data_IF_645824202549
#
_entry.id   IF_645824202549
#
_cell.length_a   1.000
_cell.length_b   1.000
_cell.length_c   1.000
_cell.angle_alpha   90.00
_cell.angle_beta   90.00
_cell.angle_gamma   90.00
#
_symmetry.space_group_name_H-M   'P 1'
#
loop_
_entity.id
_entity.type
_entity.pdbx_description
1 polymer ?
#
# COMPACT_ATOMS: atom_id res chain seq x y z
N UNK A 1 -24.85 -59.80 3.86
CA UNK A 1 -24.95 -58.23 4.69
C UNK A 1 -23.71 -58.00 5.46
N UNK A 2 -22.90 -56.72 5.19
CA UNK A 2 -23.36 -55.50 4.49
C UNK A 2 -22.24 -54.89 3.56
N UNK A 3 -22.14 -54.79 2.78
CA UNK A 3 -21.05 -53.70 1.43
C UNK A 3 -21.31 -52.58 2.10
N UNK A 4 -20.58 -51.66 2.54
CA UNK A 4 -21.18 -50.02 2.53
C UNK A 4 -19.97 -49.28 1.60
N UNK A 5 -20.41 -48.29 1.13
CA UNK A 5 -19.73 -48.09 -0.33
C UNK A 5 -19.56 -46.72 -0.14
N UNK A 6 -18.25 -46.31 -0.28
CA UNK A 6 -17.52 -44.96 0.05
C UNK A 6 -17.98 -43.95 -0.75
N UNK A 7 -19.15 -43.06 -1.16
CA UNK A 7 -19.37 -42.76 -1.92
C UNK A 7 -19.07 -41.26 -1.43
N UNK A 8 -18.45 -40.47 -2.70
CA UNK A 8 -17.69 -39.01 -3.02
C UNK A 8 -18.98 -38.05 -2.29
N UNK A 9 -18.70 -37.44 -1.36
CA UNK A 9 -19.52 -35.80 -1.26
C UNK A 9 -18.17 -34.74 -0.84
N UNK A 10 -18.49 -33.86 -1.81
CA UNK A 10 -17.32 -32.49 -1.57
C UNK A 10 -17.24 -31.70 -0.76
N UNK A 11 -16.33 -31.01 -0.73
CA UNK A 11 -15.78 -30.17 0.34
C UNK A 11 -16.53 -28.98 1.13
N UNK A 12 -17.75 -28.79 0.34
CA UNK A 12 -18.72 -27.47 0.33
C UNK A 12 -19.49 -27.63 1.62
N UNK A 13 -19.53 -28.53 2.58
CA UNK A 13 -20.74 -29.18 3.50
C UNK A 13 -20.47 -28.62 4.84
N UNK A 14 -18.83 -28.44 5.18
CA UNK A 14 -18.17 -28.25 6.25
C UNK A 14 -17.97 -26.75 7.19
N UNK A 15 -18.62 -25.67 6.25
CA UNK A 15 -18.31 -24.42 6.43
C UNK A 15 -20.03 -24.15 7.26
N UNK A 16 -21.20 -24.61 7.59
CA UNK A 16 -21.91 -23.88 8.68
C UNK A 16 -21.88 -24.27 9.89
N UNK A 17 -21.35 -24.47 10.86
CA UNK A 17 -21.12 -24.77 12.18
C UNK A 17 -19.85 -24.64 12.60
N UNK A 18 -19.47 -23.00 12.78
CA UNK A 18 -18.21 -22.31 13.56
C UNK A 18 -19.16 -21.40 14.16
N UNK A 19 -20.04 -21.42 15.60
CA UNK A 19 -20.00 -19.82 15.81
C UNK A 19 -18.51 -19.06 16.72
N UNK A 20 -18.47 -18.52 15.61
CA UNK A 20 -17.44 -16.69 16.25
C UNK A 20 -18.19 -16.03 16.27
N UNK A 21 -19.00 -14.81 17.28
CA UNK A 21 -19.14 -13.72 17.51
C UNK A 21 -18.35 -12.98 16.64
N UNK A 22 -19.48 -11.60 16.15
CA UNK A 22 -20.68 -10.37 16.86
C UNK A 22 -19.66 -9.80 17.68
N UNK A 23 -19.08 -8.68 17.64
CA UNK A 23 -18.85 -7.66 18.28
C UNK A 23 -18.21 -6.88 17.58
N UNK A 24 -18.82 -5.51 17.31
CA UNK A 24 -18.31 -4.91 16.87
C UNK A 24 -17.79 -3.62 17.70
N UNK A 25 -15.91 -3.72 18.45
CA UNK A 25 -15.51 -2.63 19.09
C UNK A 25 -14.21 -2.99 19.29
N UNK A 26 -13.17 -2.79 17.97
CA UNK A 26 -11.91 -2.60 18.41
C UNK A 26 -11.31 -1.64 17.03
N UNK A 27 -11.71 -0.28 17.27
CA UNK A 27 -10.73 0.84 16.59
C UNK A 27 -11.27 2.54 16.55
N UNK A 28 -11.11 2.48 18.17
CA UNK A 28 -11.43 4.03 18.23
C UNK A 28 -10.14 4.78 18.66
N UNK A 29 -10.15 5.41 17.30
CA UNK A 29 -9.47 6.46 16.73
C UNK A 29 -10.10 7.86 17.06
N UNK A 30 -9.52 8.27 18.33
CA UNK A 30 -10.53 9.45 18.88
C UNK A 30 -9.96 10.80 17.31
N UNK A 31 -10.72 10.94 16.44
CA UNK A 31 -10.63 11.92 15.58
C UNK A 31 -10.96 12.92 15.62
N UNK A 32 -10.63 14.20 16.39
CA UNK A 32 -11.28 15.80 16.47
C UNK A 32 -11.61 16.47 15.62
N UNK A 33 -13.35 16.24 15.26
CA UNK A 33 -13.97 16.94 14.77
C UNK A 33 -14.59 18.57 15.33
N UNK A 34 -13.58 18.91 14.00
CA UNK A 34 -13.91 20.33 13.81
C UNK A 34 -14.27 20.49 12.06
N UNK A 35 -14.97 21.37 11.92
CA UNK A 35 -15.57 21.66 10.93
C UNK A 35 -16.80 20.93 9.80
N UNK A 36 -17.72 21.14 10.52
CA UNK A 36 -18.96 21.84 9.61
C UNK A 36 -19.29 22.93 10.22
N UNK A 37 -19.36 23.94 8.79
CA UNK A 37 -19.97 25.02 8.34
C UNK A 37 -20.13 25.07 7.47
N UNK A 38 -20.86 25.39 6.50
CA UNK A 38 -21.10 25.99 5.15
C UNK A 38 -20.89 25.11 4.11
N UNK A 39 -22.24 24.42 3.72
CA UNK A 39 -22.41 23.71 2.53
C UNK A 39 -24.47 24.32 2.30
N UNK A 40 -24.80 25.70 1.82
CA UNK A 40 -25.95 25.71 1.40
C UNK A 40 -25.15 26.65 0.05
N UNK A 41 -26.42 26.62 -1.00
CA UNK A 41 -26.76 27.27 -2.04
C UNK A 41 -25.23 26.75 -3.13
N UNK A 42 -25.82 25.80 -3.67
CA UNK A 42 -26.30 26.33 -5.95
C UNK A 42 -26.72 24.82 -6.13
N UNK A 43 -28.47 25.21 -6.79
CA UNK A 43 -28.42 23.88 -7.64
C UNK A 43 -29.14 24.89 -9.26
N UNK A 44 -29.08 24.58 -9.89
CA UNK A 44 -29.53 24.62 -11.26
C UNK A 44 -28.68 25.28 -12.53
N UNK A 45 -27.91 23.75 -13.62
CA UNK A 45 -29.18 24.27 -14.67
C UNK A 45 -27.96 23.17 -15.82
N UNK A 46 -28.95 22.25 -16.55
CA UNK A 46 -28.60 22.45 -18.25
C UNK A 46 -28.17 20.79 -18.33
N UNK A 47 -29.66 20.19 -19.32
CA UNK A 47 -29.85 19.63 -20.65
C UNK A 47 -28.53 18.34 -20.81
N UNK A 48 -28.78 17.10 -21.05
CA UNK A 48 -29.31 16.28 -22.27
C UNK A 48 -28.16 15.99 -23.09
N UNK A 49 -27.24 15.06 -22.84
CA UNK A 49 -26.56 14.39 -23.78
C UNK A 49 -26.59 12.59 -23.68
N UNK A 50 -26.54 11.91 -24.60
CA UNK A 50 -25.98 10.37 -23.76
C UNK A 50 -24.71 10.12 -23.17
N UNK A 51 -25.40 9.87 -21.54
CA UNK A 51 -24.27 9.67 -20.66
C UNK A 51 -23.58 8.84 -20.35
N UNK A 52 -22.64 8.48 -20.97
CA UNK A 52 -21.55 7.50 -20.82
C UNK A 52 -20.31 8.30 -19.59
N UNK A 53 -20.62 7.61 -18.20
CA UNK A 53 -19.87 8.47 -17.07
C UNK A 53 -18.42 8.27 -16.91
N UNK A 54 -17.96 7.45 -17.18
CA UNK A 54 -16.30 7.27 -17.68
C UNK A 54 -15.76 8.66 -18.23
N UNK A 55 -16.59 9.31 -19.08
CA UNK A 55 -15.92 10.44 -20.24
C UNK A 55 -15.47 11.53 -19.73
N UNK A 56 -17.34 11.85 -18.48
CA UNK A 56 -17.35 13.25 -18.19
C UNK A 56 -16.46 13.34 -17.28
N UNK A 57 -15.69 12.63 -15.97
CA UNK A 57 -14.98 11.89 -14.79
C UNK A 57 -13.44 12.57 -15.81
N UNK A 58 -13.22 11.59 -16.97
CA UNK A 58 -12.04 11.89 -17.90
C UNK A 58 -12.12 13.50 -18.33
N UNK A 59 -12.98 14.35 -18.49
CA UNK A 59 -12.77 15.59 -18.52
C UNK A 59 -12.25 16.47 -17.32
N UNK A 60 -12.48 16.21 -16.49
CA UNK A 60 -12.11 16.72 -15.25
C UNK A 60 -10.56 17.02 -15.08
N UNK A 61 -10.23 15.55 -14.99
CA UNK A 61 -8.31 15.11 -15.08
C UNK A 61 -8.15 15.96 -16.27
N UNK A 62 -8.43 15.91 -17.24
CA UNK A 62 -7.78 17.24 -18.36
C UNK A 62 -7.65 18.64 -18.03
N UNK A 63 -8.73 19.11 -17.32
CA UNK A 63 -8.99 20.43 -17.67
C UNK A 63 -8.34 21.15 -15.95
N UNK A 64 -7.71 20.41 -15.42
CA UNK A 64 -6.99 20.76 -14.31
C UNK A 64 -5.34 20.58 -14.71
N UNK A 65 -5.25 20.12 -15.83
CA UNK A 65 -4.07 19.76 -16.71
C UNK A 65 -3.52 20.61 -17.05
N UNK A 66 -4.33 21.44 -17.76
CA UNK A 66 -4.42 22.98 -18.41
C UNK A 66 -3.92 23.78 -18.40
N UNK A 67 -4.39 24.06 -17.12
CA UNK A 67 -4.42 25.43 -16.35
C UNK A 67 -2.90 25.08 -15.33
N UNK A 68 -2.15 24.14 -15.65
CA UNK A 68 -0.89 24.18 -14.84
C UNK A 68 0.02 23.52 -15.93
N UNK A 69 0.38 23.59 -16.91
CA UNK A 69 1.17 23.42 -18.39
C UNK A 69 2.34 23.56 -18.46
N UNK A 70 2.88 23.41 -17.24
CA UNK A 70 4.67 22.69 -18.10
C UNK A 70 4.59 21.24 -17.69
N UNK A 71 4.70 20.66 -18.74
CA UNK A 71 5.34 19.57 -19.28
C UNK A 71 6.60 18.68 -17.71
N UNK A 72 6.03 18.18 -16.95
CA UNK A 72 6.58 17.34 -15.85
C UNK A 72 7.53 16.59 -15.92
N UNK A 73 8.59 16.45 -16.17
CA UNK A 73 9.50 15.49 -16.74
C UNK A 73 10.39 14.83 -15.74
N UNK A 74 10.71 14.00 -15.39
CA UNK A 74 10.92 12.48 -14.44
C UNK A 74 12.41 13.45 -14.26
N UNK A 75 13.00 14.07 -15.53
CA UNK A 75 14.57 14.13 -15.05
C UNK A 75 14.47 15.63 -13.92
N UNK A 76 13.97 16.52 -13.83
CA UNK A 76 14.46 17.62 -12.82
C UNK A 76 13.65 17.41 -11.15
N UNK A 77 12.18 16.97 -11.71
CA UNK A 77 11.74 16.46 -10.27
C UNK A 77 11.97 15.50 -9.52
N UNK A 78 12.11 14.08 -10.37
CA UNK A 78 12.33 12.80 -9.94
C UNK A 78 13.52 13.08 -9.06
N UNK A 79 14.48 13.40 -9.42
CA UNK A 79 15.80 13.56 -8.07
C UNK A 79 15.73 14.29 -6.86
N UNK A 80 14.47 15.08 -7.49
CA UNK A 80 14.24 16.11 -6.41
C UNK A 80 13.41 14.93 -5.15
N UNK A 81 12.27 14.56 -5.80
CA UNK A 81 11.25 13.74 -4.79
C UNK A 81 12.43 12.37 -3.78
N UNK A 82 13.29 11.61 -5.02
CA UNK A 82 14.17 10.97 -4.11
C UNK A 82 14.90 11.36 -3.79
N UNK A 83 15.52 12.37 -3.44
CA UNK A 83 16.48 12.81 -2.51
C UNK A 83 16.07 13.32 -1.17
N UNK A 84 14.22 13.63 -1.14
CA UNK A 84 13.63 14.52 0.13
C UNK A 84 13.34 12.70 0.61
N UNK A 85 13.42 11.99 0.27
CA UNK A 85 12.87 10.42 0.93
C UNK A 85 14.45 9.51 0.76
N UNK A 86 15.43 10.46 0.85
CA UNK A 86 16.93 9.47 0.93
C UNK A 86 17.16 8.85 1.89
N UNK A 87 16.35 8.81 3.42
CA UNK A 87 16.48 8.06 4.45
C UNK A 87 15.56 6.57 4.20
N UNK A 88 14.00 7.21 3.51
CA UNK A 88 13.53 5.97 3.38
C UNK A 88 14.49 5.02 2.56
N UNK A 89 14.78 4.92 1.43
CA UNK A 89 15.54 4.50 0.98
C UNK A 89 16.71 3.93 1.31
N UNK A 90 17.59 4.74 2.23
CA UNK A 90 18.75 3.59 3.75
C UNK A 90 17.65 2.76 4.39
N UNK A 91 16.64 2.96 4.80
CA UNK A 91 15.71 2.05 5.69
C UNK A 91 15.81 0.64 4.97
N UNK A 92 15.26 1.23 3.44
CA UNK A 92 15.17 -0.44 2.34
C UNK A 92 16.24 -1.17 2.57
N UNK A 93 17.50 -0.13 1.83
CA UNK A 93 18.66 -0.81 1.91
C UNK A 93 18.97 -1.84 3.46
N UNK A 94 19.10 -1.29 4.17
CA UNK A 94 19.07 -1.86 5.62
C UNK A 94 18.50 -3.07 5.66
N UNK A 95 16.43 -3.40 5.49
CA UNK A 95 15.78 -4.32 5.66
C UNK A 95 16.09 -5.06 4.63
N UNK A 96 16.75 -4.77 3.79
CA UNK A 96 17.27 -5.87 2.34
C UNK A 96 18.66 -6.68 3.37
N UNK A 97 19.61 -5.83 3.57
CA UNK A 97 21.04 -6.31 4.16
C UNK A 97 20.70 -7.38 5.72
N UNK A 98 19.53 -7.00 6.94
CA UNK A 98 18.82 -8.01 7.30
C UNK A 98 18.69 -9.10 6.50
N UNK A 99 17.73 -8.55 5.92
CA UNK A 99 16.90 -10.12 5.34
C UNK A 99 17.96 -11.07 4.58
N UNK A 100 18.67 -10.51 3.74
CA UNK A 100 20.04 -10.87 3.25
C UNK A 100 20.51 -12.16 4.21
N UNK A 101 21.30 -11.37 5.63
CA UNK A 101 21.84 -12.29 6.91
C UNK A 101 20.85 -13.28 7.56
N UNK A 102 19.55 -12.84 7.74
CA UNK A 102 18.33 -14.22 8.37
C UNK A 102 18.25 -15.59 7.52
N UNK A 103 18.88 -15.09 6.04
CA UNK A 103 19.02 -16.98 4.92
C UNK A 103 20.02 -17.36 5.69
N UNK A 104 21.18 -16.88 6.24
CA UNK A 104 22.18 -17.51 6.58
C UNK A 104 21.98 -18.32 8.01
N UNK A 105 21.54 -17.76 8.92
CA UNK A 105 20.78 -18.14 10.60
C UNK A 105 20.71 -19.56 10.29
N UNK A 106 20.77 -20.54 11.62
CA UNK A 106 20.36 -21.86 11.75
C UNK A 106 19.09 -21.37 12.35
N UNK A 107 17.76 -21.93 12.34
CA UNK A 107 16.83 -21.80 13.04
C UNK A 107 16.78 -23.05 14.37
N UNK A 108 15.90 -22.16 15.82
CA UNK A 108 15.77 -22.97 16.45
C UNK A 108 15.59 -24.74 16.26
N UNK A 109 16.32 -25.36 16.66
CA UNK A 109 16.36 -26.68 16.80
C UNK A 109 14.82 -27.17 17.76
N UNK A 110 13.46 -27.19 17.56
CA UNK A 110 12.72 -27.68 18.27
C UNK A 110 12.61 -29.00 18.70
N UNK A 111 12.56 -29.56 19.63
CA UNK A 111 12.47 -30.81 20.07
C UNK A 111 10.96 -32.17 19.05
N UNK A 112 11.59 -32.89 18.99
CA UNK A 112 10.62 -33.67 17.88
C UNK A 112 10.98 -35.42 18.33
N UNK A 113 9.88 -35.78 18.97
CA UNK A 113 9.66 -37.04 19.60
C UNK A 113 9.23 -37.91 18.30
N UNK A 114 9.40 -39.31 18.51
CA UNK A 114 8.88 -40.31 17.92
C UNK A 114 7.26 -40.42 17.94
N UNK A 115 6.81 -39.90 18.76
CA UNK A 115 5.24 -39.90 19.06
C UNK A 115 4.67 -38.71 18.40
N UNK A 116 5.06 -38.36 17.73
CA UNK A 116 5.03 -36.42 16.99
C UNK A 116 5.02 -36.75 15.87
N UNK A 117 6.16 -38.15 15.09
CA UNK A 117 6.40 -38.24 13.71
C UNK A 117 5.24 -38.61 12.78
N UNK A 118 4.43 -39.09 13.14
CA UNK A 118 3.16 -39.77 12.54
C UNK A 118 2.41 -38.42 11.63
N UNK A 119 2.57 -37.17 12.11
CA UNK A 119 1.63 -35.83 11.96
C UNK A 119 2.91 -35.44 10.84
N UNK A 120 4.12 -35.87 10.60
CA UNK A 120 5.31 -34.79 9.78
C UNK A 120 5.97 -35.86 8.88
N UNK A 121 5.13 -37.19 8.48
CA UNK A 121 5.88 -38.15 7.34
C UNK A 121 4.98 -37.95 6.55
N UNK A 122 4.91 -36.75 5.79
CA UNK A 122 3.97 -36.90 4.43
C UNK A 122 5.33 -36.71 3.62
N UNK A 123 5.07 -37.02 1.77
CA UNK A 123 5.98 -37.12 1.11
C UNK A 123 6.56 -36.12 0.97
N UNK A 124 8.04 -36.04 0.56
CA UNK A 124 9.14 -34.88 0.24
C UNK A 124 8.58 -34.89 -1.39
N UNK A 125 8.11 -34.06 -1.53
CA UNK A 125 7.61 -33.15 -2.85
C UNK A 125 8.44 -32.09 -3.40
N UNK A 126 8.38 -31.63 -4.66
CA UNK A 126 9.20 -30.79 -5.24
C UNK A 126 7.98 -29.83 -5.12
N UNK A 127 8.19 -28.63 -5.63
CA UNK A 127 7.53 -27.14 -5.54
C UNK A 127 7.12 -27.17 -6.22
N UNK A 128 5.46 -26.82 -6.30
CA UNK A 128 4.84 -26.66 -7.75
C UNK A 128 4.90 -24.83 -7.78
N UNK A 129 5.13 -24.73 -6.72
CA UNK A 129 5.54 -22.81 -7.34
C UNK A 129 6.78 -22.64 -6.24
N UNK A 130 7.88 -22.25 -6.94
CA UNK A 130 9.58 -21.74 -6.56
C UNK A 130 9.36 -20.72 -6.15
N UNK A 131 10.09 -20.55 -4.85
CA UNK A 131 9.94 -18.94 -4.46
C UNK A 131 10.31 -18.19 -5.57
N UNK A 132 11.15 -18.45 -6.08
CA UNK A 132 11.42 -16.89 -6.80
C UNK A 132 10.33 -16.88 -7.91
N UNK A 133 9.59 -17.48 -8.53
CA UNK A 133 8.20 -17.05 -9.32
C UNK A 133 7.16 -16.11 -8.19
N UNK A 134 7.45 -16.44 -6.78
CA UNK A 134 6.38 -15.76 -5.64
C UNK A 134 7.03 -14.25 -5.99
N UNK A 135 8.42 -14.43 -6.03
CA UNK A 135 9.13 -12.79 -5.75
C UNK A 135 9.00 -12.37 -7.10
N UNK A 136 8.69 -12.72 -7.89
CA UNK A 136 8.69 -12.07 -9.85
C UNK A 136 7.54 -11.95 -9.56
N UNK A 137 6.57 -12.34 -9.53
CA UNK A 137 5.06 -12.35 -9.07
C UNK A 137 4.56 -11.18 -8.46
N UNK A 138 4.98 -11.38 -6.91
CA UNK A 138 4.64 -10.03 -6.06
C UNK A 138 5.41 -8.91 -6.44
N UNK A 139 6.47 -8.72 -7.12
CA UNK A 139 6.78 -7.44 -7.59
C UNK A 139 6.10 -7.13 -9.14
N UNK A 140 6.45 -8.03 -10.08
CA UNK A 140 6.23 -8.09 -11.33
C UNK A 140 4.46 -7.54 -11.57
N UNK A 141 3.71 -7.81 -11.12
CA UNK A 141 2.70 -7.69 -11.20
C UNK A 141 1.81 -6.53 -10.71
N UNK A 142 1.90 -5.90 -9.60
CA UNK A 142 2.09 -4.26 -9.27
C UNK A 142 3.01 -3.50 -10.42
N UNK A 143 3.98 -4.00 -10.44
CA UNK A 143 5.16 -2.84 -11.14
C UNK A 143 4.53 -2.72 -13.07
N UNK A 144 3.71 -3.86 -13.47
CA UNK A 144 2.59 -3.35 -14.40
C UNK A 144 1.69 -3.02 -14.33
N UNK A 145 1.01 -2.66 -13.23
CA UNK A 145 -0.06 -1.63 -13.35
C UNK A 145 0.23 -0.31 -12.67
N UNK A 146 1.51 -0.32 -11.72
CA UNK A 146 2.09 0.77 -11.53
C UNK A 146 2.61 1.89 -12.67
N UNK A 147 2.90 1.53 -14.04
CA UNK A 147 3.58 1.63 -15.10
C UNK A 147 2.10 2.00 -16.05
N UNK A 148 1.25 1.31 -16.21
CA UNK A 148 0.06 1.42 -16.78
C UNK A 148 -0.31 2.52 -16.27
N UNK A 149 -0.79 3.19 -14.98
CA UNK A 149 -1.04 4.31 -14.58
C UNK A 149 -0.71 5.33 -14.19
N UNK A 150 0.62 5.25 -14.75
CA UNK A 150 1.86 6.30 -14.84
C UNK A 150 2.06 6.59 -16.05
N UNK A 151 1.60 5.85 -16.84
CA UNK A 151 1.74 6.40 -18.31
C UNK A 151 0.37 6.69 -18.69
N UNK A 152 -0.83 6.45 -18.04
CA UNK A 152 -1.89 6.96 -18.44
C UNK A 152 -2.13 9.03 -17.68
N UNK A 153 -1.79 9.00 -16.61
CA UNK A 153 -1.89 10.02 -15.55
C UNK A 153 -0.34 10.71 -15.09
N UNK A 154 0.75 10.32 -15.94
CA UNK A 154 1.80 11.12 -16.11
C UNK A 154 2.61 11.22 -14.76
N UNK A 155 1.90 11.25 -13.38
CA UNK A 155 2.17 11.41 -12.02
C UNK A 155 3.33 10.41 -11.60
N UNK A 156 4.75 11.58 -11.31
CA UNK A 156 5.94 10.58 -10.81
C UNK A 156 5.52 10.47 -9.33
N UNK A 157 4.96 11.56 -8.66
CA UNK A 157 4.50 11.43 -7.32
C UNK A 157 4.05 10.04 -6.72
N UNK A 158 2.86 9.67 -7.48
CA UNK A 158 2.21 8.46 -7.40
C UNK A 158 2.88 7.16 -7.86
N UNK A 159 3.90 6.90 -9.13
CA UNK A 159 5.20 6.35 -9.24
C UNK A 159 5.83 5.99 -8.29
N UNK A 160 6.77 7.11 -7.69
CA UNK A 160 7.82 6.73 -6.44
C UNK A 160 6.80 6.25 -5.18
N UNK A 161 5.80 7.04 -4.63
CA UNK A 161 5.30 6.34 -3.59
C UNK A 161 4.66 5.09 -3.89
N UNK A 162 4.09 4.73 -4.72
CA UNK A 162 3.71 3.18 -4.89
C UNK A 162 4.97 1.95 -5.30
N UNK A 163 6.17 2.55 -5.65
CA UNK A 163 7.30 1.52 -5.57
C UNK A 163 7.97 1.63 -4.21
N UNK A 164 8.15 2.71 -3.61
CA UNK A 164 8.40 2.54 -2.51
C UNK A 164 7.71 1.73 -1.08
N UNK A 165 6.01 2.05 -1.27
CA UNK A 165 4.95 1.38 -0.26
C UNK A 165 5.46 0.09 -0.89
N UNK A 166 5.18 -0.86 -1.94
CA UNK A 166 5.52 -2.32 -1.77
C UNK A 166 6.93 -2.50 -1.78
N UNK A 167 7.86 -2.05 -2.23
CA UNK A 167 9.27 -2.12 -1.70
C UNK A 167 9.17 -2.41 -0.22
N UNK A 168 8.82 -1.31 0.86
CA UNK A 168 8.72 -1.65 2.21
C UNK A 168 7.68 -2.68 2.51
N UNK A 169 6.55 -3.29 2.14
CA UNK A 169 5.60 -4.01 1.82
C UNK A 169 6.19 -5.56 2.07
N UNK A 170 7.11 -5.87 1.03
CA UNK A 170 8.02 -7.25 0.81
C UNK A 170 8.66 -6.98 1.63
N UNK A 171 9.73 -6.14 2.33
CA UNK A 171 10.76 -6.37 2.46
C UNK A 171 10.50 -6.62 4.06
N UNK A 172 9.75 -5.45 4.49
CA UNK A 172 9.37 -5.47 6.30
C UNK A 172 8.55 -7.17 6.28
N UNK A 173 7.93 -7.64 5.16
CA UNK A 173 7.06 -8.87 5.70
C UNK A 173 8.31 -10.02 5.61
N UNK A 174 9.45 -9.94 4.04
CA UNK A 174 10.23 -10.82 4.59
C UNK A 174 11.22 -10.88 5.87
N UNK A 175 11.71 -9.94 6.25
CA UNK A 175 12.10 -9.64 7.36
C UNK A 175 11.37 -10.47 8.59
N UNK A 176 10.25 -10.09 8.74
CA UNK A 176 9.57 -10.44 9.77
C UNK A 176 8.82 -12.17 10.17
N UNK A 177 8.94 -12.76 8.67
CA UNK A 177 8.83 -14.19 8.57
C UNK A 177 9.68 -14.85 8.32
N UNK A 178 11.15 -14.78 8.13
CA UNK A 178 12.27 -14.88 8.47
C UNK A 178 12.54 -15.19 10.20
N UNK A 179 12.43 -13.73 10.63
CA UNK A 179 12.55 -13.83 12.39
C UNK A 179 11.73 -15.03 12.87
N UNK A 180 10.76 -14.65 12.55
CA UNK A 180 9.49 -15.92 13.41
C UNK A 180 9.55 -17.48 12.84
N UNK A 181 10.36 -17.47 11.61
CA UNK A 181 10.89 -18.83 11.10
C UNK A 181 11.99 -19.44 12.17
N UNK A 182 12.89 -18.76 12.48
CA UNK A 182 14.29 -18.65 12.89
C UNK A 182 13.80 -19.26 14.73
N UNK A 183 13.30 -18.00 15.14
CA UNK A 183 12.75 -18.24 16.41
C UNK A 183 11.96 -19.76 17.08
N UNK A 184 10.58 -19.50 16.15
CA UNK A 184 9.60 -20.94 16.35
C UNK A 184 10.17 -22.41 15.99
N UNK A 185 10.99 -22.64 15.10
CA UNK A 185 12.08 -23.86 14.78
C UNK A 185 10.64 -24.77 14.29
N UNK A 186 9.39 -24.91 13.91
CA UNK A 186 8.53 -25.94 13.76
C UNK A 186 8.75 -26.51 12.57
N UNK A 187 8.91 -27.79 12.89
CA UNK A 187 9.14 -28.81 11.72
C UNK A 187 7.80 -28.53 10.49
N UNK A 188 8.53 -28.93 9.17
CA UNK A 188 7.36 -29.04 8.07
C UNK A 188 6.57 -30.33 8.19
N UNK A 189 5.26 -30.92 7.50
CA UNK A 189 4.83 -31.97 7.08
C UNK A 189 5.67 -32.66 6.49
N UNK A 190 6.29 -32.36 5.81
CA UNK A 190 7.49 -33.65 5.00
C UNK A 190 8.79 -33.48 6.07
N UNK A 191 8.80 -33.79 7.11
CA UNK A 191 10.22 -33.40 7.67
C UNK A 191 10.96 -34.79 7.86
N UNK A 192 9.81 -35.79 8.44
CA UNK A 192 10.50 -37.16 8.47
C UNK A 192 11.37 -37.53 7.03
N UNK A 193 11.02 -37.22 5.47
CA UNK A 193 12.08 -37.74 4.86
C UNK A 193 12.86 -36.85 4.69
N UNK A 194 13.27 -35.33 4.93
CA UNK A 194 14.30 -34.66 5.28
C UNK A 194 15.12 -34.95 6.04
N UNK A 195 14.79 -35.81 7.11
CA UNK A 195 15.87 -36.16 7.95
C UNK A 195 15.94 -37.32 8.12
N UNK A 196 15.27 -38.66 7.56
CA UNK A 196 15.35 -39.93 7.13
C UNK A 196 15.26 -40.39 6.13
N UNK A 197 16.03 -40.20 4.93
CA UNK A 197 16.19 -40.17 3.45
C UNK A 197 15.92 -41.82 3.25
N UNK A 198 16.90 -42.48 3.96
CA UNK A 198 16.57 -43.96 4.28
C UNK A 198 15.41 -44.60 5.09
N UNK A 199 14.05 -43.69 5.20
CA UNK A 199 13.09 -44.16 6.26
C UNK A 199 13.39 -44.91 7.24
N UNK A 200 14.59 -44.94 8.07
CA UNK A 200 14.93 -45.43 9.22
C UNK A 200 15.21 -44.16 9.90
N UNK A 201 14.57 -44.83 11.26
CA UNK A 201 13.82 -43.31 12.24
C UNK A 201 15.15 -43.56 13.47
N UNK A 202 15.92 -42.81 13.95
CA UNK A 202 17.25 -42.78 15.26
C UNK A 202 16.44 -41.76 16.17
N UNK A 203 16.81 -41.74 17.28
CA UNK A 203 16.36 -41.20 18.29
C UNK A 203 17.58 -41.30 19.42
N UNK A 204 18.01 -40.05 20.09
CA UNK A 204 18.85 -40.17 21.01
C UNK A 204 18.18 -40.84 22.64
N UNK A 205 19.00 -41.08 23.95
CA UNK A 205 18.76 -41.50 24.76
C UNK A 205 17.03 -40.22 25.80
N UNK A 206 17.00 -39.02 25.24
CA UNK A 206 16.06 -38.47 25.11
C UNK A 206 15.22 -38.14 24.75
N UNK A 207 14.44 -39.09 23.63
CA UNK A 207 14.06 -39.22 22.40
C UNK A 207 13.97 -38.56 21.42
N UNK A 208 14.97 -37.54 21.75
CA UNK A 208 14.99 -36.51 20.28
C UNK A 208 15.01 -37.26 18.99
N UNK A 209 15.15 -36.59 17.89
CA UNK A 209 15.22 -37.01 16.51
C UNK A 209 16.74 -36.51 16.11
N UNK A 210 17.35 -37.92 15.75
CA UNK A 210 18.75 -37.70 15.08
C UNK A 210 19.20 -37.84 13.71
N UNK A 211 18.90 -36.78 12.96
CA UNK A 211 19.30 -36.33 11.32
C UNK A 211 20.26 -36.96 11.21
N UNK A 212 20.00 -37.79 9.75
CA UNK A 212 21.54 -38.04 8.97
C UNK A 212 21.25 -37.40 7.72
N UNK A 213 19.87 -37.30 7.32
CA UNK A 213 19.71 -36.37 6.04
C UNK A 213 20.65 -34.99 5.79
N UNK A 214 20.76 -34.93 4.52
CA UNK A 214 21.76 -33.43 3.94
C UNK A 214 21.02 -32.31 4.77
N UNK A 215 22.21 -31.94 5.32
CA UNK A 215 22.03 -30.71 6.46
C UNK A 215 21.00 -29.39 5.78
N UNK A 216 20.81 -29.07 4.86
CA UNK A 216 20.28 -28.05 3.95
C UNK A 216 18.91 -28.13 3.95
N UNK A 217 18.27 -29.64 3.61
CA UNK A 217 16.73 -29.80 3.70
C UNK A 217 16.29 -30.16 5.36
N UNK A 218 17.33 -30.72 5.89
CA UNK A 218 17.24 -30.81 7.90
C UNK A 218 16.65 -28.94 8.51
N UNK A 219 17.68 -27.75 7.56
CA UNK A 219 17.66 -26.42 7.90
C UNK A 219 16.55 -26.30 7.94
N UNK A 220 15.70 -26.16 6.21
CA UNK A 220 14.37 -25.83 5.74
C UNK A 220 13.62 -26.35 6.30
N UNK A 221 14.04 -28.08 6.62
CA UNK A 221 12.66 -28.39 7.88
C UNK A 221 12.50 -28.04 8.83
N UNK A 222 13.11 -27.17 9.42
CA UNK A 222 12.79 -26.57 10.83
C UNK A 222 11.94 -25.09 10.64
N UNK A 223 11.85 -24.51 9.43
CA UNK A 223 11.31 -23.62 8.76
C UNK A 223 9.72 -23.18 8.57
N UNK A 224 8.85 -24.37 9.27
CA UNK A 224 7.89 -24.73 8.67
C UNK A 224 6.94 -22.98 9.09
N UNK A 225 7.20 -22.43 10.04
CA UNK A 225 5.66 -21.34 10.79
C UNK A 225 6.26 -20.05 10.78
N UNK A 226 5.99 -18.79 10.42
CA UNK A 226 4.74 -19.20 9.07
C UNK A 226 5.20 -19.30 7.52
N UNK A 227 3.90 -19.32 6.46
CA UNK A 227 4.52 -20.02 5.75
C UNK A 227 5.04 -18.05 4.56
N UNK A 228 6.78 -18.32 4.23
CA UNK A 228 7.15 -17.75 3.30
C UNK A 228 6.71 -17.32 1.87
N UNK A 229 6.43 -18.12 1.42
CA UNK A 229 5.64 -18.30 0.07
C UNK A 229 4.29 -17.60 0.35
N UNK A 230 3.41 -17.96 0.80
CA UNK A 230 2.13 -16.87 1.36
C UNK A 230 2.29 -15.66 2.12
N UNK A 231 3.02 -15.72 2.99
CA UNK A 231 3.64 -14.05 3.27
C UNK A 231 3.86 -12.58 2.41
N UNK A 232 4.58 -13.60 1.69
CA UNK A 232 5.23 -12.58 0.63
C UNK A 232 4.52 -12.39 -0.69
N UNK A 233 3.46 -13.45 -1.17
CA UNK A 233 2.22 -13.07 -1.59
C UNK A 233 1.64 -11.99 -1.49
N UNK A 234 0.80 -12.62 -0.33
CA UNK A 234 -0.42 -11.23 0.03
C UNK A 234 0.56 -10.17 0.08
N UNK A 235 2.01 -9.99 0.91
CA UNK A 235 2.22 -8.69 0.77
C UNK A 235 2.47 -7.67 -0.27
N UNK A 236 2.69 -8.51 -1.76
CA UNK A 236 2.69 -7.77 -2.53
C UNK A 236 1.07 -8.05 -3.75
N UNK A 237 0.17 -8.72 -3.31
CA UNK A 237 -0.90 -8.86 -3.80
C UNK A 237 -2.22 -8.29 -3.26
N UNK A 238 -1.87 -8.40 -1.76
CA UNK A 238 -2.67 -7.02 -1.08
C UNK A 238 -2.59 -5.34 -1.31
N UNK A 239 -1.17 -5.46 -1.40
CA UNK A 239 -0.85 -4.12 -1.62
C UNK A 239 -1.38 -3.55 -3.23
N UNK A 240 -0.93 -4.14 -4.08
CA UNK A 240 -1.58 -4.11 -5.59
C UNK A 240 -3.64 -4.32 -5.67
N UNK A 241 -4.12 -4.63 -4.72
CA UNK A 241 -5.69 -4.92 -4.78
C UNK A 241 -5.83 -3.47 -4.18
N UNK A 242 -5.04 -2.84 -2.33
CA UNK A 242 -5.31 -1.99 -1.93
C UNK A 242 -5.49 -0.66 -3.11
N UNK A 243 -3.99 -0.35 -3.77
CA UNK A 243 -3.34 0.02 -5.06
C UNK A 243 -4.46 0.90 -5.88
N UNK A 244 -5.07 -0.68 -6.89
CA UNK A 244 -6.10 -1.04 -7.90
C UNK A 244 -7.57 -0.06 -7.26
N UNK A 245 -7.92 -0.59 -5.81
CA UNK A 245 -9.35 0.06 -5.02
C UNK A 245 -9.51 1.59 -5.28
N UNK A 246 -8.11 2.08 -4.76
CA UNK A 246 -8.28 3.55 -4.86
C UNK A 246 -8.42 4.68 -6.03
N UNK A 247 -7.16 3.73 -7.40
CA UNK A 247 -7.51 4.58 -8.72
C UNK A 247 -8.57 3.92 -9.25
N UNK A 248 -9.13 2.83 -9.26
CA UNK A 248 -10.68 2.95 -9.79
C UNK A 248 -12.40 3.50 -8.75
N UNK A 249 -11.54 3.89 -7.97
CA UNK A 249 -12.70 4.49 -6.91
C UNK A 249 -13.81 3.33 -6.14
N UNK A 250 -13.13 2.22 -5.96
CA UNK A 250 -13.99 0.95 -5.97
C UNK A 250 -15.12 1.18 -4.78
N UNK A 251 -15.28 2.01 -3.79
CA UNK A 251 -16.38 2.31 -2.76
C UNK A 251 -16.73 3.80 -2.78
N UNK A 252 -16.72 4.14 -4.49
CA UNK A 252 -17.22 5.68 -4.93
C UNK A 252 -19.21 5.55 -4.53
N UNK A 253 -18.90 4.85 -3.71
CA UNK A 253 -20.81 4.77 -3.38
C UNK A 253 -21.81 4.70 -4.75
N UNK A 254 -21.79 4.57 -5.73
CA UNK A 254 -22.37 4.25 -7.03
C UNK A 254 -22.65 2.55 -7.11
N UNK A 255 -22.22 1.40 -6.18
CA UNK A 255 -22.71 0.22 -6.28
C UNK A 255 -22.19 -0.53 -7.22
N UNK A 256 -21.37 -0.36 -7.69
CA UNK A 256 -20.36 -1.07 -9.15
C UNK A 256 -19.87 -2.37 -8.54
N UNK A 257 -20.88 -3.64 -8.67
CA UNK A 257 -19.90 -4.47 -8.09
C UNK A 257 -18.77 -5.32 -8.65
N UNK A 258 -18.87 -4.88 -10.14
CA UNK A 258 -17.23 -5.53 -10.85
C UNK A 258 -16.38 -4.62 -10.69
N UNK A 259 -16.26 -3.52 -9.40
CA UNK A 259 -15.17 -3.47 -9.41
C UNK A 259 -14.55 -4.14 -8.09
N UNK A 260 -15.04 -4.85 -7.28
CA UNK A 260 -14.84 -5.92 -6.29
C UNK A 260 -14.02 -7.22 -7.30
N UNK A 261 -14.74 -7.53 -8.23
CA UNK A 261 -13.90 -8.82 -9.30
C UNK A 261 -12.52 -8.23 -9.39
N UNK A 262 -12.25 -7.08 -9.56
CA UNK A 262 -11.04 -6.65 -10.18
C UNK A 262 -10.40 -6.52 -8.62
N UNK A 263 -10.87 -5.90 -7.89
CA UNK A 263 -9.26 -6.01 -6.32
C UNK A 263 -9.06 -6.99 -5.80
N UNK A 264 -10.35 -7.72 -5.89
CA UNK A 264 -10.04 -9.11 -5.56
C UNK A 264 -8.89 -10.33 -6.29
N UNK A 265 -9.08 -10.31 -7.38
CA UNK A 265 -8.06 -11.18 -8.44
C UNK A 265 -6.71 -11.02 -7.53
N UNK A 266 -5.92 -9.86 -7.53
CA UNK A 266 -4.69 -10.58 -6.74
C UNK A 266 -5.02 -11.38 -5.90
N UNK A 267 -5.86 -11.08 -4.79
CA UNK A 267 -5.93 -11.76 -3.27
C UNK A 267 -5.95 -12.99 -3.52
N UNK A 268 -6.83 -12.94 -4.60
CA UNK A 268 -7.17 -15.11 -5.20
C UNK A 268 -6.38 -15.61 -5.84
N UNK A 269 -5.35 -15.04 -6.84
CA UNK A 269 -4.09 -14.97 -6.79
C UNK A 269 -2.97 -15.62 -5.40
N UNK A 270 -2.93 -14.63 -4.72
CA UNK A 270 -2.27 -15.26 -3.28
C UNK A 270 -2.61 -16.08 -2.74
N UNK A 271 -4.19 -16.44 -2.47
CA UNK A 271 -4.21 -17.92 -1.62
C UNK A 271 -4.22 -19.06 -2.29
N UNK A 272 -4.51 -19.34 -3.59
CA UNK A 272 -3.76 -20.39 -5.12
C UNK A 272 -2.72 -20.45 -4.57
N UNK A 273 -1.12 -19.50 -4.41
CA UNK A 273 -0.27 -19.85 -3.83
C UNK A 273 0.35 -20.35 -2.51
N UNK A 274 -0.59 -19.85 -1.30
CA UNK A 274 -0.89 -20.66 0.16
C UNK A 274 -1.46 -21.97 -0.25
N UNK A 275 -2.27 -22.16 -0.66
CA UNK A 275 -3.31 -23.18 -1.05
C UNK A 275 -2.08 -24.73 -1.88
N UNK A 276 -0.98 -24.02 -2.46
CA UNK A 276 0.00 -25.24 -2.93
C UNK A 276 0.73 -24.96 -1.78
N UNK A 277 1.27 -24.58 -0.84
CA UNK A 277 1.86 -25.22 -0.18
C UNK A 277 1.58 -26.15 0.93
N UNK A 278 0.18 -26.54 1.03
CA UNK A 278 -0.97 -27.77 1.52
C UNK A 278 -0.88 -28.93 1.01
N UNK A 279 -1.00 -28.54 -0.58
CA UNK A 279 -0.89 -29.42 -1.66
C UNK A 279 0.56 -30.00 -1.61
N UNK A 280 1.65 -29.28 -1.63
CA UNK A 280 2.67 -29.97 -1.80
C UNK A 280 3.30 -30.43 -0.60
N UNK A 281 2.57 -30.53 0.56
CA UNK A 281 2.63 -31.01 1.90
C UNK A 281 4.17 -30.03 2.99
N UNK A 282 3.98 -28.45 2.13
CA UNK A 282 5.20 -27.85 2.81
C UNK A 282 5.34 -27.15 3.82
N UNK A 283 3.82 -27.11 4.34
CA UNK A 283 3.35 -26.74 4.90
C UNK A 283 1.70 -26.74 6.13
N UNK A 284 1.67 -26.61 7.15
CA UNK A 284 0.65 -26.86 7.93
C UNK A 284 -0.49 -25.51 7.51
N UNK A 285 -2.07 -25.93 7.66
CA UNK A 285 -2.87 -24.93 6.96
C UNK A 285 -2.78 -23.43 7.98
N UNK A 286 -2.45 -24.04 8.90
CA UNK A 286 -2.42 -22.66 10.20
C UNK A 286 -0.69 -22.05 9.62
N UNK A 287 0.08 -22.70 9.13
CA UNK A 287 0.90 -22.13 8.90
C UNK A 287 0.98 -20.78 7.75
N UNK A 288 0.27 -21.07 6.73
CA UNK A 288 -0.51 -20.84 5.63
C UNK A 288 -1.39 -19.46 6.04
N UNK A 289 -2.54 -19.73 7.10
CA UNK A 289 -2.95 -18.27 7.98
C UNK A 289 -2.55 -17.51 7.87
N UNK A 290 -1.79 -18.08 9.09
CA UNK A 290 -0.52 -16.83 9.53
C UNK A 290 -0.22 -16.14 8.97
N UNK A 291 0.96 -16.44 7.93
CA UNK A 291 1.48 -15.99 6.66
C UNK A 291 0.36 -15.34 5.94
N UNK A 292 -0.88 -15.42 5.49
CA UNK A 292 -1.09 -14.43 4.99
C UNK A 292 -2.01 -13.36 5.58
N UNK A 293 -2.64 -13.52 7.30
CA UNK A 293 -2.26 -12.52 7.80
C UNK A 293 -1.49 -11.38 8.41
N UNK A 294 -0.05 -12.07 7.78
CA UNK A 294 1.17 -11.30 8.34
C UNK A 294 1.16 -10.62 7.38
N UNK A 295 0.94 -11.37 5.92
CA UNK A 295 1.53 -10.32 4.63
C UNK A 295 0.29 -9.49 4.22
N UNK A 296 -0.99 -9.36 4.73
CA UNK A 296 -2.30 -8.80 4.56
C UNK A 296 -1.96 -7.03 5.60
N UNK A 297 -1.64 -7.89 6.67
CA UNK A 297 -1.75 -6.66 7.75
C UNK A 297 -0.25 -5.79 7.27
N UNK A 298 1.02 -6.13 6.79
CA UNK A 298 1.91 -5.59 6.63
C UNK A 298 1.56 -4.54 5.53
N UNK A 299 1.32 -4.89 4.47
CA UNK A 299 0.67 -4.62 3.01
C UNK A 299 -0.21 -3.05 3.53
N UNK A 300 -1.17 -3.76 4.39
CA UNK A 300 -2.14 -2.59 4.37
C UNK A 300 -1.84 -1.44 5.31
N UNK A 301 -1.00 -1.80 6.80
CA UNK A 301 0.38 -0.99 7.26
C UNK A 301 0.73 0.21 6.26
N UNK A 302 1.47 -0.77 5.33
CA UNK A 302 2.64 0.03 4.35
C UNK A 302 1.87 0.71 2.37
N UNK A 303 0.75 0.47 2.65
CA UNK A 303 -0.14 1.50 1.56
C UNK A 303 -0.62 2.47 2.40
N UNK A 304 -1.06 2.24 3.27
CA UNK A 304 -1.56 3.54 4.29
C UNK A 304 -0.35 4.25 4.86
N UNK A 305 0.46 3.99 4.69
CA UNK A 305 1.70 5.33 5.14
C UNK A 305 2.12 6.60 3.84
N UNK A 306 1.67 5.60 2.72
CA UNK A 306 1.62 6.66 1.43
C UNK A 306 0.42 6.96 0.92
N UNK A 307 -0.83 6.03 1.17
CA UNK A 307 -2.18 6.59 0.50
C UNK A 307 -3.22 6.23 1.56
N UNK A 308 -4.44 7.42 1.04
CA UNK A 308 -5.84 7.48 1.74
C UNK A 308 -6.22 6.22 1.99
N UNK A 309 -7.28 5.55 2.80
CA UNK A 309 -8.23 4.83 2.31
C UNK A 309 -8.97 4.99 1.51
N UNK A 310 -9.23 3.35 0.44
CA UNK A 310 -9.66 3.79 -0.95
C UNK A 310 -11.41 4.58 -0.50
N UNK A 311 -11.88 4.17 0.52
CA UNK A 311 -13.19 4.62 0.55
C UNK A 311 -13.14 6.06 0.90
N UNK A 312 -11.81 7.06 1.14
CA UNK A 312 -11.88 8.59 0.92
C UNK A 312 -12.33 9.45 -0.76
N UNK A 313 -12.65 9.76 -0.64
CA UNK A 313 -12.14 10.95 -1.71
C UNK A 313 -11.23 11.36 -2.36
N UNK A 314 -10.23 11.46 -1.99
CA UNK A 314 -8.92 11.73 -1.77
C UNK A 314 -8.29 10.50 -2.13
N UNK A 315 -8.84 9.05 -1.98
CA UNK A 315 -8.38 7.44 -2.09
C UNK A 315 -7.68 7.26 -3.73
N UNK A 316 -7.56 8.36 -4.47
CA UNK A 316 -7.44 7.99 -5.41
C UNK A 316 -5.60 8.48 -6.04
N UNK A 317 -4.94 9.24 -4.69
CA UNK A 317 -3.70 10.07 -5.06
C UNK A 317 -2.99 10.08 -3.70
N UNK A 318 -1.67 10.02 -3.86
CA UNK A 318 -0.67 9.32 -2.55
C UNK A 318 -0.86 10.85 -1.47
N UNK A 319 -0.36 10.64 -0.20
CA UNK A 319 -0.65 12.26 0.40
C UNK A 319 0.52 13.15 -0.03
N UNK A 320 1.55 13.21 -0.65
CA UNK A 320 2.56 13.83 -0.98
C UNK A 320 1.54 15.01 -2.36
N UNK A 321 1.10 14.24 -3.16
CA UNK A 321 0.55 14.79 -4.28
C UNK A 321 -0.84 16.16 -3.54
N UNK A 322 -1.38 15.81 -2.77
CA UNK A 322 -2.44 16.22 -2.01
C UNK A 322 -1.54 17.60 -1.30
N UNK A 323 -0.57 17.26 -0.79
CA UNK A 323 0.37 18.41 -0.28
C UNK A 323 0.88 19.19 -1.31
N UNK A 324 1.20 18.81 -2.02
CA UNK A 324 2.00 19.83 -2.97
C UNK A 324 0.82 20.81 -3.61
N UNK A 325 -0.43 20.39 -3.86
CA UNK A 325 -1.24 20.69 -4.85
C UNK A 325 -1.78 21.90 -3.61
N UNK A 326 -1.96 22.12 -2.36
CA UNK A 326 -1.63 22.81 -1.08
C UNK A 326 -1.09 23.98 -1.31
N UNK A 327 0.27 23.40 -1.66
CA UNK A 327 1.32 24.61 -1.29
C UNK A 327 1.06 25.32 -2.47
N UNK A 328 1.17 24.57 -3.88
CA UNK A 328 0.68 25.36 -4.77
C UNK A 328 -0.14 26.16 -4.74
N UNK A 329 -1.22 26.42 -4.39
CA UNK A 329 -2.73 27.25 -4.04
C UNK A 329 -2.05 28.36 -3.37
N UNK A 330 -1.32 27.81 -2.12
CA UNK A 330 -1.52 28.92 -0.92
C UNK A 330 -0.20 29.65 -1.72
N UNK A 331 0.94 29.37 -2.42
CA UNK A 331 1.56 30.59 -3.13
C UNK A 331 1.19 31.33 -3.80
N UNK A 332 0.29 31.11 -4.74
CA UNK A 332 -0.54 31.44 -5.63
C UNK A 332 -1.03 32.50 -5.06
N UNK A 333 -2.47 32.07 -3.57
CA UNK A 333 -2.97 33.24 -3.18
C UNK A 333 -2.24 34.29 -2.34
N UNK A 334 -0.74 33.99 -1.95
CA UNK A 334 0.45 34.80 -1.73
C UNK A 334 0.95 35.81 -2.59
N UNK A 335 1.34 35.57 -3.92
CA UNK A 335 1.34 36.04 -5.21
C UNK A 335 0.52 37.33 -5.70
N UNK A 336 -1.04 36.67 -5.98
CA UNK A 336 -2.47 37.64 -5.73
C UNK A 336 -2.17 38.50 -4.71
N UNK A 337 -1.98 38.39 -3.69
CA UNK A 337 -2.49 39.07 -2.20
C UNK A 337 -1.51 39.95 -2.67
N UNK A 338 0.33 39.70 -2.54
CA UNK A 338 0.94 40.41 -2.85
C UNK A 338 1.31 41.69 -3.79
N UNK A 339 0.60 40.57 -5.22
CA UNK A 339 -0.06 42.07 -6.41
C UNK A 339 -0.99 43.16 -6.16
N UNK A 340 -2.17 42.75 -5.38
CA UNK A 340 -3.02 43.49 -5.21
C UNK A 340 -2.83 44.79 -3.80
N UNK A 341 -1.52 44.47 -3.13
CA UNK A 341 -1.17 45.19 -2.15
C UNK A 341 0.02 46.12 -2.98
N UNK A 342 0.78 46.01 -4.05
CA UNK A 342 1.81 46.44 -4.92
C UNK A 342 0.88 47.58 -5.74
N UNK A 343 -0.24 47.42 -5.97
CA UNK A 343 -0.76 47.70 -7.12
C UNK A 343 -1.86 49.12 -6.30
N UNK A 344 -2.44 48.45 -5.35
CA UNK A 344 -2.75 49.73 -4.29
C UNK A 344 -1.93 50.93 -3.67
N UNK A 345 -0.42 50.88 -3.62
CA UNK A 345 0.55 51.60 -3.17
C UNK A 345 1.02 52.39 -4.54
N UNK A 346 0.80 51.84 -5.62
CA UNK A 346 1.30 52.79 -6.58
C UNK A 346 -0.30 54.05 -6.73
N UNK A 347 -1.22 53.30 -6.84
CA UNK A 347 -2.04 54.41 -6.49
C UNK A 347 -2.31 55.44 -6.08
N UNK A 348 -1.58 54.87 -5.07
CA UNK A 348 -1.73 56.54 -4.23
C UNK A 348 -0.87 57.55 -3.89
N UNK A 349 0.66 56.69 -5.14
CA UNK A 349 1.89 57.55 -5.46
C UNK A 349 0.81 58.65 -6.69
N UNK A 350 -0.05 57.98 -7.39
CA UNK A 350 -0.69 58.48 -8.76
C UNK A 350 -1.62 59.54 -8.18
N UNK A 351 -1.86 59.50 -7.48
CA UNK A 351 -3.20 60.49 -6.74
C UNK A 351 -2.24 61.60 -6.61
N UNK A 352 -1.34 62.09 -5.65
CA UNK A 352 -0.22 63.14 -5.74
C UNK A 352 0.04 63.70 -6.13
N UNK A 353 0.39 63.08 -7.43
CA UNK A 353 1.10 64.11 -8.62
C UNK A 353 0.28 64.63 -9.77
N UNK A 354 -1.77 64.49 -9.58
CA UNK A 354 -2.66 64.98 -10.44
C UNK A 354 -3.03 66.20 -9.89
N UNK A 355 -2.68 66.91 -8.57
CA UNK A 355 -3.13 68.16 -7.70
C UNK A 355 -2.10 69.06 -7.57
N UNK A 356 -1.15 68.92 -8.55
CA UNK A 356 -0.10 69.94 -7.88
C UNK A 356 -0.20 71.18 -9.76
N UNK A 357 -1.29 70.38 -10.61
CA UNK A 357 -1.03 71.68 -12.01
C UNK A 357 -2.29 71.80 -12.56
N UNK A 358 -2.86 72.91 -11.70
CA UNK A 358 -3.97 74.16 -11.69
C UNK A 358 -4.14 75.31 -11.04
N UNK A 359 -3.29 76.02 -11.56
CA UNK A 359 -3.67 77.58 -11.48
C UNK A 359 -2.26 78.43 -10.96
N UNK A 360 -2.30 78.69 -12.16
CA UNK A 360 -1.42 80.29 -12.14
C UNK A 360 -2.20 81.07 -12.97
N UNK A 361 -3.03 82.18 -12.29
CA UNK A 361 -2.96 83.93 -12.80
C UNK A 361 -3.93 84.48 -12.40
N UNK A 362 -3.64 85.95 -12.10
CA UNK A 362 -3.93 86.66 -11.83
C UNK A 362 -3.88 87.90 -10.58
N UNK A 363 -3.40 89.10 -11.16
CA UNK A 363 -3.22 90.35 -10.01
C UNK A 363 -3.82 90.95 -9.43
N UNK A 364 -3.35 91.66 -7.88
CA UNK A 364 -3.71 93.41 -7.86
C UNK A 364 -3.63 93.17 -6.22
N UNK A 365 -2.39 93.59 -5.82
CA UNK A 365 -2.61 95.08 -5.61
C UNK A 365 -3.04 95.67 -3.95
N UNK A 366 -2.29 95.99 -3.43
CA UNK A 366 -2.54 97.39 -2.19
C UNK A 366 -3.84 97.11 -0.80
N UNK A 367 -2.76 96.97 0.42
CA UNK A 367 -3.29 97.88 1.26
C UNK A 367 -3.55 97.37 2.37
N UNK A 368 -3.30 97.96 3.68
CA UNK A 368 -3.46 98.64 4.74
C UNK A 368 -4.01 97.73 6.48
N UNK A 369 -2.89 97.33 6.99
CA UNK A 369 -2.98 98.18 8.40
C UNK A 369 -4.16 97.65 9.19
N UNK A 370 -3.70 97.17 10.46
CA UNK A 370 -4.33 97.25 11.91
C UNK A 370 -5.71 96.19 12.47
N UNK A 371 -5.15 95.75 14.02
CA UNK A 371 -5.44 96.14 14.77
C UNK A 371 -7.00 95.61 15.21
N UNK A 372 -7.13 94.76 15.70
CA UNK A 372 -7.20 94.38 17.52
C UNK A 372 -7.54 93.35 17.93
N UNK A 373 -7.30 92.84 19.15
CA UNK A 373 -7.39 91.83 20.07
C UNK A 373 -7.93 90.59 20.24
#
# INVERSE_FOLDING_TARGET
MYEERWSSKSPFQAFKSLPFFTDGSLFNFQLQQHFLDESSQRLDNSANSRHWPLLEYWNKECRMTDVTSGFHSVKSHGTIVARTHLHDWLILLLLGVVAFILNFIHPFYRFVGKDMMYDIKYPFKNNTVPFWAVVTGAIGFPMLAFLIIYFRRRCVYDLHHAILGLSYSLLLTQVLTDTIKLTVGRPRPDFFWRCFPDGKDVYDKLGNVICHGKASHIKEGHKSFPSGHTSCSFAGMVFLSLYISGKIQAFDHRGHVAKLCIIFLPVVVATLVGISRIDDYRHHWNDVFAGGLLGLTVATMCYLQFFPLPSLDQGWGPYAYFRALEELGASTHAANAAQTRGVADDGYIGLQLASDSDSDSISRAEDVESRKR
#
